data_IF_355557046842
#
_entry.id   IF_355557046842
#
_cell.length_a   1.000
_cell.length_b   1.000
_cell.length_c   1.000
_cell.angle_alpha   90.00
_cell.angle_beta   90.00
_cell.angle_gamma   90.00
#
_symmetry.space_group_name_H-M   'P 1'
#
loop_
_entity.id
_entity.type
_entity.pdbx_description
1 polymer ?
#
# COMPACT_ATOMS: atom_id res chain seq x y z
N UNK A 1 -20.04 26.69 -16.86
CA UNK A 1 -20.30 25.57 -15.92
C UNK A 1 -19.15 24.38 -16.64
N UNK A 2 -18.59 24.48 -15.57
CA UNK A 2 -16.91 23.53 -16.48
C UNK A 2 -17.78 22.11 -16.60
N UNK A 3 -16.92 21.53 -17.41
CA UNK A 3 -17.53 20.13 -17.95
C UNK A 3 -17.09 19.19 -17.11
N UNK A 4 -17.71 18.91 -16.50
CA UNK A 4 -17.67 17.46 -15.56
C UNK A 4 -16.89 16.32 -16.39
N UNK A 5 -15.38 15.90 -15.29
CA UNK A 5 -14.23 14.87 -16.07
C UNK A 5 -15.31 13.74 -15.80
N UNK A 6 -15.05 12.28 -16.52
CA UNK A 6 -15.74 10.95 -16.02
C UNK A 6 -14.88 10.84 -14.76
N UNK A 7 -13.92 11.14 -14.15
CA UNK A 7 -13.26 11.13 -12.92
C UNK A 7 -13.71 11.79 -11.82
N UNK A 8 -14.53 13.04 -12.22
CA UNK A 8 -15.27 13.64 -10.95
C UNK A 8 -16.72 13.43 -10.65
N UNK A 9 -16.91 12.07 -11.32
CA UNK A 9 -17.89 11.33 -10.50
C UNK A 9 -17.44 9.76 -10.11
N UNK A 10 -17.06 9.81 -8.75
CA UNK A 10 -16.30 8.91 -8.39
C UNK A 10 -17.64 7.48 -7.89
N UNK A 11 -18.73 7.89 -7.72
CA UNK A 11 -19.82 6.54 -8.11
C UNK A 11 -19.47 6.06 -9.43
N UNK A 12 -19.41 6.70 -10.66
CA UNK A 12 -19.43 6.05 -11.64
C UNK A 12 -17.90 5.67 -12.01
N UNK A 13 -16.89 6.35 -11.75
CA UNK A 13 -15.50 6.01 -11.92
C UNK A 13 -15.55 4.32 -11.25
N UNK A 14 -15.94 4.52 -10.04
CA UNK A 14 -15.39 3.05 -9.30
C UNK A 14 -16.67 1.87 -9.81
N UNK A 15 -17.87 2.39 -10.27
CA UNK A 15 -18.56 1.00 -10.62
C UNK A 15 -17.94 1.01 -12.65
N UNK A 16 -17.61 1.71 -13.12
CA UNK A 16 -16.71 1.42 -14.52
C UNK A 16 -15.36 0.48 -14.16
N UNK A 17 -14.54 0.82 -13.13
CA UNK A 17 -13.57 0.04 -12.92
C UNK A 17 -14.25 -1.59 -12.56
N UNK A 18 -15.60 -1.55 -11.55
CA UNK A 18 -15.30 -3.15 -11.12
C UNK A 18 -16.64 -3.85 -12.06
N UNK A 19 -16.87 -3.65 -13.60
CA UNK A 19 -17.30 -3.91 -13.95
C UNK A 19 -16.63 -4.37 -15.28
N UNK A 20 -15.29 -3.40 -15.60
CA UNK A 20 -14.60 -3.93 -16.62
C UNK A 20 -13.60 -5.09 -16.66
N UNK A 21 -13.41 -6.07 -15.83
CA UNK A 21 -12.39 -6.74 -15.18
C UNK A 21 -10.92 -6.01 -15.77
N UNK A 22 -10.65 -5.03 -15.83
CA UNK A 22 -9.34 -4.05 -16.08
C UNK A 22 -8.24 -4.69 -14.89
N UNK A 23 -9.12 -4.76 -13.78
CA UNK A 23 -8.04 -5.58 -12.23
C UNK A 23 -7.51 -6.67 -12.34
N UNK A 24 -7.99 -7.85 -13.30
CA UNK A 24 -8.06 -8.94 -13.24
C UNK A 24 -7.04 -8.97 -14.43
N UNK A 25 -7.57 -8.11 -15.88
CA UNK A 25 -6.15 -8.34 -17.08
C UNK A 25 -5.18 -7.68 -16.73
N UNK A 26 -5.08 -6.57 -15.33
CA UNK A 26 -3.77 -6.26 -15.38
C UNK A 26 -2.57 -7.36 -14.47
N UNK A 27 -3.36 -7.60 -13.52
CA UNK A 27 -2.94 -8.69 -12.53
C UNK A 27 -2.39 -10.21 -13.44
N UNK A 28 -3.26 -10.35 -14.57
CA UNK A 28 -2.98 -11.72 -15.05
C UNK A 28 -1.43 -11.17 -15.78
N UNK A 29 -1.12 -9.82 -16.59
CA UNK A 29 0.00 -9.57 -16.96
C UNK A 29 1.11 -9.04 -16.23
N UNK A 30 0.81 -9.17 -14.83
CA UNK A 30 1.67 -9.00 -13.96
C UNK A 30 2.21 -10.05 -13.53
N UNK A 31 1.59 -11.32 -13.12
CA UNK A 31 2.53 -12.31 -12.77
C UNK A 31 3.11 -13.14 -13.48
N UNK A 32 3.42 -12.90 -14.71
CA UNK A 32 4.64 -13.66 -15.58
C UNK A 32 5.98 -12.50 -14.99
N UNK A 33 6.06 -11.77 -14.52
CA UNK A 33 7.08 -10.77 -13.93
C UNK A 33 7.46 -11.02 -12.16
N UNK A 34 6.54 -11.54 -11.92
CA UNK A 34 6.58 -11.33 -10.57
C UNK A 34 7.26 -13.21 -10.47
N UNK A 35 7.01 -14.16 -11.02
CA UNK A 35 7.98 -15.62 -11.31
C UNK A 35 9.22 -15.48 -11.46
N UNK A 36 9.44 -14.16 -12.45
CA UNK A 36 11.25 -14.04 -13.05
C UNK A 36 11.61 -13.21 -11.69
N UNK A 37 11.06 -12.95 -10.05
CA UNK A 37 12.07 -11.76 -9.57
C UNK A 37 12.53 -13.12 -9.02
N UNK A 38 13.90 -12.52 -8.74
CA UNK A 38 15.29 -12.61 -8.27
C UNK A 38 14.96 -14.07 -6.83
N UNK A 39 15.11 -14.88 -6.76
CA UNK A 39 14.75 -16.12 -5.93
C UNK A 39 16.18 -16.04 -4.51
N UNK A 40 17.29 -15.30 -5.19
CA UNK A 40 18.39 -15.27 -4.21
C UNK A 40 18.44 -14.20 -3.49
N UNK A 41 17.73 -13.73 -3.17
CA UNK A 41 16.94 -12.39 -2.44
C UNK A 41 16.65 -12.78 -0.96
N UNK A 42 16.73 -12.43 0.02
CA UNK A 42 16.08 -12.64 1.28
C UNK A 42 14.78 -11.58 1.29
N UNK A 43 14.89 -10.55 0.52
CA UNK A 43 13.31 -9.78 0.26
C UNK A 43 13.32 -8.93 -0.54
N UNK A 44 12.07 -8.62 -1.34
CA UNK A 44 11.94 -8.16 -2.46
C UNK A 44 11.13 -7.08 -2.31
N UNK A 45 11.19 -5.97 -3.20
CA UNK A 45 10.54 -4.63 -3.03
C UNK A 45 9.30 -4.33 -4.25
N UNK A 46 8.11 -4.42 -4.00
CA UNK A 46 6.85 -3.70 -4.69
C UNK A 46 6.62 -2.52 -4.48
N UNK A 47 6.84 -1.70 -5.97
CA UNK A 47 5.85 -0.26 -5.85
C UNK A 47 4.45 -0.19 -6.51
N UNK A 48 3.30 -0.38 -5.69
CA UNK A 48 2.02 -0.08 -6.48
C UNK A 48 2.13 1.31 -6.83
N UNK A 49 2.08 1.84 -7.88
CA UNK A 49 1.90 3.59 -7.61
C UNK A 49 0.72 4.32 -7.78
N UNK A 50 -0.17 3.64 -7.94
CA UNK A 50 -1.50 3.73 -7.76
C UNK A 50 -2.80 2.55 -7.53
N UNK A 51 -2.74 2.46 -5.90
CA UNK A 51 -3.17 1.17 -5.36
C UNK A 51 -4.90 1.04 -5.48
N UNK A 52 -5.05 1.82 -5.76
CA UNK A 52 -6.85 2.24 -5.80
C UNK A 52 -7.43 1.26 -4.48
N UNK A 53 -8.54 0.42 -4.60
CA UNK A 53 -9.11 -0.15 -3.89
C UNK A 53 -8.29 -1.50 -3.20
N UNK A 54 -6.99 -1.47 -3.60
CA UNK A 54 -6.24 -2.97 -3.79
C UNK A 54 -6.46 -4.14 -3.77
N UNK A 55 -6.98 -4.35 -5.01
CA UNK A 55 -7.37 -5.40 -5.51
C UNK A 55 -6.11 -5.88 -6.44
N UNK A 56 -5.75 -5.33 -7.16
CA UNK A 56 -4.23 -5.27 -7.64
C UNK A 56 -3.36 -5.66 -6.65
N UNK A 57 -3.06 -4.88 -5.61
CA UNK A 57 -2.10 -5.55 -4.48
C UNK A 57 -2.55 -6.71 -3.75
N UNK A 58 -3.69 -7.22 -3.55
CA UNK A 58 -4.09 -8.41 -2.93
C UNK A 58 -3.99 -9.63 -4.01
N UNK A 59 -3.82 -9.20 -5.23
CA UNK A 59 -3.65 -10.74 -6.15
C UNK A 59 -1.90 -10.60 -6.59
N UNK A 60 -1.31 -9.47 -6.10
CA UNK A 60 0.27 -9.81 -6.23
C UNK A 60 0.90 -10.44 -5.21
N UNK A 61 0.20 -9.67 -3.80
CA UNK A 61 0.62 -10.75 -2.74
C UNK A 61 0.42 -12.21 -2.19
N UNK A 62 -0.86 -12.49 -3.22
CA UNK A 62 -1.55 -13.81 -3.59
C UNK A 62 -0.44 -14.50 -4.27
N UNK A 63 -0.08 -13.87 -5.92
CA UNK A 63 0.67 -14.46 -6.89
C UNK A 63 2.06 -14.47 -6.14
N UNK A 64 2.69 -13.22 -5.58
CA UNK A 64 3.65 -13.68 -4.70
C UNK A 64 3.79 -14.97 -3.70
N UNK A 65 3.48 -14.91 -2.79
CA UNK A 65 3.13 -16.23 -2.26
C UNK A 65 3.63 -17.68 -2.78
N UNK A 66 2.84 -18.05 -4.05
CA UNK A 66 3.11 -18.90 -5.13
C UNK A 66 4.09 -19.08 -5.39
N UNK A 67 5.12 -18.29 -5.72
CA UNK A 67 6.44 -18.17 -6.44
C UNK A 67 7.91 -18.04 -5.02
N UNK A 68 7.12 -16.96 -4.07
CA UNK A 68 8.63 -16.78 -3.28
C UNK A 68 7.82 -17.56 -1.85
N UNK A 69 7.15 -18.03 -1.19
CA UNK A 69 6.50 -18.25 -0.25
C UNK A 69 7.63 -18.25 0.92
N UNK A 70 8.94 -18.04 0.77
CA UNK A 70 9.41 -17.60 1.89
C UNK A 70 10.32 -16.63 1.94
N UNK A 71 10.39 -16.00 0.71
CA UNK A 71 10.77 -14.42 1.01
C UNK A 71 10.25 -13.78 1.05
N UNK A 72 10.92 -12.24 2.19
CA UNK A 72 10.00 -11.14 2.28
C UNK A 72 9.53 -10.68 1.42
N UNK A 73 8.11 -10.03 1.44
CA UNK A 73 7.47 -9.02 0.40
C UNK A 73 7.16 -7.67 1.37
N UNK A 74 8.41 -6.68 0.59
CA UNK A 74 8.10 -5.33 1.34
C UNK A 74 7.18 -4.83 -0.20
N UNK A 75 5.69 -4.43 0.47
CA UNK A 75 4.92 -4.01 -0.41
C UNK A 75 4.63 -2.53 -0.37
N UNK A 76 4.66 -1.77 -1.21
CA UNK A 76 4.37 -0.27 -0.96
C UNK A 76 3.49 0.33 -2.07
N UNK A 77 2.33 0.63 -1.29
CA UNK A 77 1.05 1.13 -1.98
C UNK A 77 0.61 2.66 -2.16
N UNK A 78 0.82 3.42 -2.85
CA UNK A 78 0.85 4.69 -2.83
C UNK A 78 -1.09 5.30 -2.96
N UNK A 79 -1.35 5.97 -1.88
CA UNK A 79 -3.33 6.18 -2.65
C UNK A 79 -3.20 7.39 -1.65
N UNK A 80 -3.92 8.43 -2.61
CA UNK A 80 -4.64 9.45 -1.72
C UNK A 80 -6.25 9.56 -1.32
N UNK A 81 -6.40 8.61 -1.84
CA UNK A 81 -8.06 8.58 -1.43
C UNK A 81 -8.56 8.20 -0.36
N UNK A 82 -9.06 8.34 0.55
CA UNK A 82 -9.38 7.68 2.36
C UNK A 82 -10.36 6.60 1.70
N UNK A 83 -11.00 6.69 1.00
CA UNK A 83 -12.18 5.52 0.87
C UNK A 83 -11.35 3.95 0.09
N UNK A 84 -10.59 4.30 -0.93
CA UNK A 84 -9.39 3.49 -1.94
C UNK A 84 -8.71 3.00 -0.36
N UNK A 85 -8.20 3.76 0.22
CA UNK A 85 -7.38 3.17 0.96
C UNK A 85 -8.42 2.24 2.44
N UNK A 86 -8.79 2.76 3.16
CA UNK A 86 -9.86 1.38 3.41
C UNK A 86 -10.01 0.31 2.98
N UNK A 87 -10.36 0.16 1.46
CA UNK A 87 -11.08 -0.84 0.47
C UNK A 87 -9.87 -2.13 0.42
N UNK A 88 -8.57 -1.36 0.52
CA UNK A 88 -7.27 -1.70 -0.12
C UNK A 88 -6.83 -2.37 1.80
N UNK A 89 -7.00 -1.78 3.11
CA UNK A 89 -6.82 -2.16 4.02
C UNK A 89 -7.70 -3.47 4.47
N UNK A 90 -9.09 -3.43 4.33
CA UNK A 90 -9.97 -4.59 4.67
C UNK A 90 -9.83 -5.94 3.35
N UNK A 91 -9.02 -5.92 2.79
CA UNK A 91 -8.06 -7.14 2.00
C UNK A 91 -7.20 -7.79 2.13
N UNK A 92 -6.23 -7.07 3.14
CA UNK A 92 -5.05 -7.54 4.22
C UNK A 92 -4.73 -8.36 4.76
N UNK A 93 -6.04 -8.58 5.66
CA UNK A 93 -5.97 -9.52 6.24
C UNK A 93 -5.36 -11.27 5.76
N UNK A 94 -6.43 -11.65 4.79
CA UNK A 94 -5.99 -12.77 4.73
C UNK A 94 -4.95 -12.57 3.66
N UNK A 95 -4.26 -11.39 3.28
CA UNK A 95 -2.85 -11.67 2.56
C UNK A 95 -1.69 -12.19 3.77
N UNK A 96 -2.04 -11.37 5.45
CA UNK A 96 -1.06 -12.12 6.44
C UNK A 96 -1.18 -12.86 6.91
N UNK A 97 -2.20 -13.73 6.58
CA UNK A 97 -2.39 -14.95 6.99
C UNK A 97 -1.53 -16.06 5.83
N UNK A 98 -1.78 -15.57 4.62
CA UNK A 98 -1.06 -16.26 3.15
C UNK A 98 0.12 -16.40 2.60
N UNK A 99 0.82 -15.10 3.45
CA UNK A 99 2.31 -14.52 3.23
C UNK A 99 2.86 -14.13 4.64
N UNK A 100 3.09 -14.47 5.84
CA UNK A 100 3.25 -14.42 6.78
C UNK A 100 5.01 -13.29 6.82
N UNK A 101 5.41 -13.12 6.15
CA UNK A 101 6.67 -12.18 5.62
C UNK A 101 6.35 -11.25 5.27
N UNK A 102 4.95 -10.71 5.28
CA UNK A 102 4.48 -9.17 4.55
C UNK A 102 4.82 -8.16 5.40
N UNK A 103 5.52 -7.17 4.44
CA UNK A 103 5.06 -5.30 5.13
C UNK A 103 4.18 -5.03 4.15
N UNK A 104 3.49 -4.52 4.79
CA UNK A 104 2.35 -3.71 3.59
C UNK A 104 2.92 -2.42 4.00
N UNK A 105 2.89 -1.18 3.27
CA UNK A 105 3.10 0.06 3.16
C UNK A 105 2.41 0.91 2.84
N UNK A 106 1.84 2.04 3.23
CA UNK A 106 0.61 3.06 2.65
C UNK A 106 0.76 4.32 2.75
N UNK A 107 0.93 5.11 1.68
CA UNK A 107 1.41 6.44 1.73
C UNK A 107 0.62 7.05 0.79
N UNK A 108 0.30 8.87 1.52
CA UNK A 108 -0.63 9.19 0.12
C UNK A 108 0.58 10.33 -0.51
N UNK A 109 1.76 10.18 0.00
CA UNK A 109 2.89 11.12 -0.23
C UNK A 109 2.72 11.48 -2.37
N UNK A 110 3.35 12.28 -2.76
CA UNK A 110 3.27 12.63 -4.18
C UNK A 110 4.67 11.20 -4.63
N UNK A 111 4.28 10.79 -6.23
CA UNK A 111 5.52 9.84 -6.31
C UNK A 111 6.55 10.01 -6.78
N UNK A 112 7.16 11.52 -6.97
CA UNK A 112 8.12 12.42 -6.69
C UNK A 112 8.99 12.16 -5.48
N UNK A 113 8.43 12.03 -4.67
CA UNK A 113 8.50 12.18 -3.00
C UNK A 113 8.68 10.68 -2.14
N UNK A 114 8.31 9.78 -2.79
CA UNK A 114 8.23 8.08 -2.17
C UNK A 114 10.30 7.99 -2.07
N UNK A 115 10.84 8.53 -2.28
CA UNK A 115 12.25 8.02 -1.72
C UNK A 115 12.59 9.11 -0.48
N UNK A 116 11.47 9.68 -0.21
CA UNK A 116 11.91 10.38 1.34
C UNK A 116 11.09 10.05 2.39
N UNK A 117 10.11 9.32 1.90
CA UNK A 117 9.33 8.86 3.15
C UNK A 117 10.47 8.00 3.80
N UNK A 118 10.93 7.59 4.18
CA UNK A 118 11.75 6.43 4.47
C UNK A 118 13.55 6.77 4.90
N UNK A 119 13.94 8.59 5.01
CA UNK A 119 14.75 8.82 5.16
C UNK A 119 14.55 10.33 5.72
N UNK A 120 13.41 11.16 5.51
CA UNK A 120 12.85 12.28 6.21
C UNK A 120 12.05 12.05 7.25
N UNK A 121 12.02 13.19 8.14
CA UNK A 121 11.19 13.52 9.64
C UNK A 121 10.11 14.57 9.01
N UNK A 122 10.26 15.08 7.15
CA UNK A 122 9.25 16.27 6.78
C UNK A 122 9.36 16.01 5.74
N UNK A 123 8.42 16.48 5.06
CA UNK A 123 8.40 16.29 3.47
C UNK A 123 7.76 17.80 3.08
N UNK A 124 8.31 18.78 2.71
CA UNK A 124 7.67 19.96 2.28
C UNK A 124 7.29 21.27 3.13
N UNK A 125 8.47 20.75 4.06
CA UNK A 125 7.90 21.35 5.73
C UNK A 125 6.98 20.65 6.41
N UNK A 126 6.38 19.84 5.76
CA UNK A 126 4.93 19.27 6.48
C UNK A 126 5.69 17.71 7.27
N UNK A 127 5.13 17.65 8.91
CA UNK A 127 5.60 16.62 9.42
C UNK A 127 5.25 15.17 9.27
N UNK A 128 6.32 14.05 8.53
CA UNK A 128 5.48 13.30 8.17
C UNK A 128 4.97 11.95 9.62
N UNK A 129 3.15 12.37 9.60
CA UNK A 129 2.57 11.29 10.04
C UNK A 129 2.82 10.11 10.16
N UNK A 130 3.38 9.28 10.81
CA UNK A 130 3.44 7.55 10.62
C UNK A 130 2.84 6.98 11.84
N UNK A 131 1.88 5.59 11.35
CA UNK A 131 1.14 4.54 12.39
C UNK A 131 1.71 3.28 12.04
N UNK A 132 2.38 2.20 13.04
CA UNK A 132 2.90 1.17 12.57
C UNK A 132 2.06 -0.07 13.46
N UNK A 133 1.07 -0.86 12.62
CA UNK A 133 0.17 -1.72 13.22
C UNK A 133 1.19 -3.12 12.89
N UNK A 134 1.61 -3.43 14.44
CA UNK A 134 1.72 -4.40 14.34
C UNK A 134 0.94 -5.74 14.64
N UNK A 135 0.45 -6.47 13.97
CA UNK A 135 -0.54 -7.81 14.31
C UNK A 135 -0.57 -8.82 14.89
N UNK A 136 -0.81 -8.94 15.82
CA UNK A 136 -1.19 -9.79 17.25
C UNK A 136 -2.03 -11.23 16.61
N UNK A 137 -2.13 -11.93 16.35
CA UNK A 137 -2.23 -13.31 16.04
C UNK A 137 -2.18 -13.84 14.48
N UNK A 138 -2.42 -15.25 14.39
CA UNK A 138 -2.09 -16.08 13.08
C UNK A 138 -3.56 -16.13 12.40
N UNK A 139 -4.54 -15.50 12.72
CA UNK A 139 -5.90 -15.88 11.77
C UNK A 139 -6.35 -14.76 11.34
N UNK A 140 -7.03 -14.46 10.29
CA UNK A 140 -7.82 -13.43 9.47
C UNK A 140 -8.49 -13.11 9.91
N UNK A 141 -9.80 -13.43 11.16
CA UNK A 141 -10.75 -12.62 11.37
C UNK A 141 -10.03 -11.45 12.55
N UNK A 142 -8.69 -12.08 13.86
CA UNK A 142 -8.46 -11.08 14.41
C UNK A 142 -7.20 -10.02 13.91
N UNK A 143 -6.84 -10.35 12.94
CA UNK A 143 -6.26 -9.30 11.66
C UNK A 143 -7.03 -8.16 11.39
N UNK A 144 -8.05 -8.43 10.95
CA UNK A 144 -9.60 -7.95 10.87
C UNK A 144 -9.66 -6.82 11.51
N UNK A 145 -9.70 -7.60 12.98
CA UNK A 145 -10.16 -6.62 13.98
C UNK A 145 -9.34 -5.46 14.43
N UNK A 146 -8.12 -5.71 13.88
CA UNK A 146 -7.12 -5.06 14.59
C UNK A 146 -6.89 -4.11 13.48
N UNK A 147 -7.03 -4.42 12.14
CA UNK A 147 -7.04 -3.67 10.90
C UNK A 147 -7.87 -2.44 11.06
N UNK A 148 -9.30 -2.74 10.70
CA UNK A 148 -10.61 -2.07 10.86
C UNK A 148 -10.45 -1.26 12.19
N UNK A 149 -9.46 -1.96 13.03
CA UNK A 149 -10.21 -1.08 14.45
C UNK A 149 -9.86 0.42 14.48
N UNK A 150 -10.76 1.05 15.77
CA UNK A 150 -10.50 2.09 16.20
C UNK A 150 -9.14 3.28 15.99
N UNK A 151 -8.26 2.66 16.38
CA UNK A 151 -6.91 3.16 16.75
C UNK A 151 -6.27 3.49 15.07
N UNK A 152 -6.14 2.35 14.19
CA UNK A 152 -6.04 2.89 12.52
C UNK A 152 -6.75 3.30 11.77
N UNK A 153 -8.22 3.42 12.18
CA UNK A 153 -9.67 4.00 11.68
C UNK A 153 -9.10 5.73 12.14
N UNK A 154 -8.94 6.00 13.12
CA UNK A 154 -8.61 7.24 13.68
C UNK A 154 -7.75 7.63 13.41
N UNK A 155 -6.54 6.93 13.32
CA UNK A 155 -5.37 7.87 12.54
C UNK A 155 -5.73 8.51 11.04
N UNK A 156 -5.93 7.59 10.14
CA UNK A 156 -6.39 7.86 8.59
C UNK A 156 -7.16 8.87 8.65
N UNK A 157 -8.57 8.67 9.28
CA UNK A 157 -9.52 9.72 9.02
C UNK A 157 -8.98 11.51 9.88
N UNK A 158 -8.10 11.42 10.80
CA UNK A 158 -7.23 12.63 11.12
C UNK A 158 -6.38 13.00 10.07
N UNK A 159 -5.73 11.99 9.52
CA UNK A 159 -4.66 12.80 8.82
C UNK A 159 -4.28 12.58 7.14
N UNK A 160 -4.85 11.24 7.07
CA UNK A 160 -5.04 10.80 5.52
C UNK A 160 -6.31 12.08 4.63
N UNK A 161 -5.84 12.58 3.91
CA UNK A 161 -6.89 13.75 3.25
C UNK A 161 -6.17 14.34 2.07
N UNK A 162 -6.73 15.08 1.07
CA UNK A 162 -6.14 15.66 -0.09
C UNK A 162 -6.57 17.45 0.08
N UNK A 163 -5.70 18.37 -0.62
CA UNK A 163 -6.01 19.65 -0.46
C UNK A 163 -5.78 20.20 -1.91
N UNK A 164 -6.70 20.53 -2.18
CA UNK A 164 -6.76 21.02 -3.83
C UNK A 164 -6.44 22.68 -3.75
N UNK A 165 -5.61 23.37 -4.65
CA UNK A 165 -4.89 24.03 -4.81
C UNK A 165 -6.04 25.17 -5.82
N UNK A 166 -5.33 26.32 -5.76
CA UNK A 166 -6.28 27.08 -6.21
C UNK A 166 -6.49 27.26 -8.09
N UNK A 167 -5.00 26.42 -8.34
CA UNK A 167 -4.69 25.74 -9.60
C UNK A 167 -5.60 24.32 -10.24
N UNK A 168 -6.36 23.53 -9.07
CA UNK A 168 -7.18 22.51 -8.74
C UNK A 168 -6.04 21.36 -9.25
N UNK A 169 -5.14 21.81 -8.39
CA UNK A 169 -3.64 20.83 -8.51
C UNK A 169 -4.03 19.91 -6.99
N UNK A 170 -3.90 18.74 -6.72
CA UNK A 170 -4.53 17.68 -5.61
C UNK A 170 -3.41 17.43 -5.05
N UNK A 171 -3.11 17.84 -3.63
CA UNK A 171 -1.74 17.38 -2.56
C UNK A 171 -2.50 16.65 -1.55
N UNK A 172 -1.54 15.92 -0.93
CA UNK A 172 -1.87 15.58 0.42
C UNK A 172 -2.23 16.57 1.65
N UNK A 173 -3.11 16.54 2.36
CA UNK A 173 -2.94 17.51 3.58
C UNK A 173 -1.96 17.28 4.53
N UNK A 174 -1.33 16.13 5.02
CA UNK A 174 -0.22 15.37 5.58
C UNK A 174 0.16 14.42 4.69
N UNK A 175 1.68 14.32 4.64
CA UNK A 175 2.13 13.41 4.51
C UNK A 175 2.33 12.52 5.65
N UNK A 176 2.03 11.19 5.15
CA UNK A 176 1.37 9.80 5.82
C UNK A 176 1.57 8.86 5.47
N UNK A 177 2.34 7.78 6.80
CA UNK A 177 2.81 6.48 6.36
C UNK A 177 2.11 5.71 7.45
N UNK A 178 1.66 4.41 6.64
CA UNK A 178 0.52 3.29 7.59
C UNK A 178 1.73 2.24 7.20
N UNK A 179 2.33 1.50 8.34
CA UNK A 179 3.27 0.55 8.18
C UNK A 179 2.60 -0.82 8.81
N UNK A 180 1.81 -2.16 8.15
CA UNK A 180 1.44 -3.31 8.37
C UNK A 180 2.33 -4.39 8.60
N UNK A 181 2.97 -4.93 9.72
CA UNK A 181 2.96 -5.91 9.56
C UNK A 181 2.63 -7.72 10.85
N UNK A 182 3.20 -8.56 10.83
CA UNK A 182 3.15 -9.57 11.77
C UNK A 182 4.00 -9.13 13.07
N UNK A 183 3.68 -9.56 14.27
CA UNK A 183 4.90 -9.52 15.52
C UNK A 183 5.75 -11.13 15.28
N UNK A 184 5.23 -11.86 15.11
CA UNK A 184 6.36 -12.68 14.94
C UNK A 184 7.46 -12.47 13.97
N UNK A 185 7.15 -11.94 12.85
CA UNK A 185 8.17 -11.78 11.83
C UNK A 185 8.50 -10.08 12.14
N UNK A 186 8.23 -9.58 12.70
CA UNK A 186 8.35 -8.25 13.34
C UNK A 186 9.91 -7.66 13.30
N UNK A 187 11.04 -8.31 14.07
CA UNK A 187 12.29 -8.60 13.99
C UNK A 187 12.80 -8.46 12.60
N UNK A 188 13.11 -9.89 11.93
CA UNK A 188 12.97 -9.56 10.43
C UNK A 188 12.78 -8.42 9.80
N UNK A 189 11.51 -8.35 9.60
CA UNK A 189 11.15 -6.86 8.96
C UNK A 189 11.75 -5.80 9.00
N UNK A 190 11.82 -5.60 10.33
CA UNK A 190 12.09 -3.98 10.86
C UNK A 190 14.00 -4.20 10.46
N UNK A 191 14.87 -5.32 10.25
CA UNK A 191 15.45 -5.27 9.95
C UNK A 191 16.15 -4.34 8.44
N UNK A 192 15.46 -5.10 7.90
CA UNK A 192 15.18 -4.34 6.13
C UNK A 192 14.74 -2.84 6.17
N UNK A 193 14.08 -2.65 6.96
CA UNK A 193 13.42 -1.16 7.19
C UNK A 193 14.63 -0.36 7.94
N UNK A 194 15.56 -0.94 8.31
CA UNK A 194 16.50 0.14 8.67
C UNK A 194 18.00 -0.12 8.09
N UNK A 195 18.15 -1.34 7.08
CA UNK A 195 19.77 -1.27 6.56
C UNK A 195 19.07 -0.58 5.19
N UNK A 196 18.13 -1.10 4.32
CA UNK A 196 17.96 -0.55 2.82
C UNK A 196 17.23 0.22 2.75
N UNK A 197 16.99 1.32 2.93
CA UNK A 197 16.25 2.55 2.61
C UNK A 197 17.15 3.65 2.09
N UNK A 198 18.52 3.45 1.96
CA UNK A 198 19.33 4.53 1.62
C UNK A 198 19.52 3.98 -0.05
N UNK A 199 19.29 2.81 -0.38
CA UNK A 199 18.97 2.22 -1.91
C UNK A 199 16.79 2.38 -2.18
N UNK A 200 16.61 3.33 -3.04
CA UNK A 200 14.88 3.62 -3.21
C UNK A 200 15.04 2.67 -4.36
N UNK A 201 15.55 1.39 -4.51
CA UNK A 201 15.14 0.53 -5.50
C UNK A 201 14.17 -0.31 -5.16
N UNK A 202 13.40 -0.76 -6.19
CA UNK A 202 12.07 -1.50 -6.65
C UNK A 202 12.40 -2.47 -7.26
N UNK A 203 12.03 -4.09 -6.69
CA UNK A 203 12.49 -5.18 -7.69
C UNK A 203 11.26 -4.98 -8.99
N UNK A 204 10.48 -4.49 -8.52
CA UNK A 204 9.06 -4.18 -9.48
C UNK A 204 8.16 -2.87 -8.98
N UNK A 205 7.61 -2.48 -10.43
CA UNK A 205 6.78 -1.07 -10.23
C UNK A 205 5.51 -1.38 -11.56
N UNK A 206 4.57 -0.81 -10.59
CA UNK A 206 3.45 -1.05 -11.12
C UNK A 206 2.48 -0.12 -11.05
#
# INVERSE_FOLDING_TARGET
MGKKRFFDDRLKYLSFIQNTGEKKAISEKIYPYISRLSQNKSYLRILDAGTGDGTINANIIKSFHRYHPYTSLLITGKEISYEDLKNTLEKMPDRFVEHPNLLVTMTNVKFSELGLIESASKINNKKIREFNLILKSDNSYDFNSQITGNKLGNFIKKYWGIEIDSKARTSYSNPCIVRIYREDNSRHLKQFLNNDYKNNNYDLII
#
